data_IF_477440120667
#
_entry.id   IF_477440120667
#
_cell.length_a   1.000
_cell.length_b   1.000
_cell.length_c   1.000
_cell.angle_alpha   90.00
_cell.angle_beta   90.00
_cell.angle_gamma   90.00
#
_symmetry.space_group_name_H-M   'P 1'
#
loop_
_entity.id
_entity.type
_entity.pdbx_description
1 polymer ?
#
# COMPACT_ATOMS: atom_id res chain seq x y z
N UNK A 1 -1.36 -38.08 45.14
CA UNK A 1 -0.11 -36.96 45.25
C UNK A 1 0.08 -35.73 43.53
N UNK A 2 -0.46 -36.09 42.84
CA UNK A 2 0.04 -35.63 40.97
C UNK A 2 -1.12 -34.23 40.89
N UNK A 3 -2.18 -34.47 41.61
CA UNK A 3 -3.54 -33.12 41.28
C UNK A 3 -3.23 -31.99 41.83
N UNK A 4 -2.38 -31.73 43.16
CA UNK A 4 -1.97 -30.59 43.74
C UNK A 4 -0.96 -29.99 43.24
N UNK A 5 0.09 -30.66 42.16
CA UNK A 5 1.51 -30.50 41.97
C UNK A 5 0.72 -29.61 40.13
N UNK A 6 -0.30 -30.27 39.29
CA UNK A 6 -0.87 -29.76 38.67
C UNK A 6 -1.90 -28.72 38.58
N UNK A 7 -2.37 -28.46 39.81
CA UNK A 7 -3.13 -27.20 39.85
C UNK A 7 -2.16 -26.01 40.54
N UNK A 8 -1.38 -26.30 41.14
CA UNK A 8 -0.26 -25.44 41.71
C UNK A 8 0.80 -24.82 40.46
N UNK A 9 0.91 -25.81 39.16
CA UNK A 9 1.44 -25.36 38.02
C UNK A 9 0.52 -24.41 37.06
N UNK A 10 -0.45 -24.78 37.28
CA UNK A 10 -1.81 -23.81 36.42
C UNK A 10 -1.66 -22.53 37.34
N UNK A 11 -1.84 -22.43 38.08
CA UNK A 11 -2.04 -21.16 39.20
C UNK A 11 -0.38 -20.22 38.99
N UNK A 12 0.30 -20.64 38.94
CA UNK A 12 1.75 -20.31 38.64
C UNK A 12 1.46 -18.89 38.00
N UNK A 13 1.07 -18.73 36.62
CA UNK A 13 1.07 -17.68 35.70
C UNK A 13 -0.05 -16.53 36.44
N UNK A 14 -0.96 -16.95 36.68
CA UNK A 14 -1.87 -15.98 37.61
C UNK A 14 -0.92 -15.27 38.44
N UNK A 15 -0.58 -16.08 39.65
CA UNK A 15 0.34 -15.13 40.72
C UNK A 15 1.03 -14.11 40.28
N UNK A 16 1.82 -14.87 39.34
CA UNK A 16 3.01 -13.62 38.96
C UNK A 16 2.17 -12.30 38.00
N UNK A 17 1.18 -12.33 37.47
CA UNK A 17 0.14 -11.41 36.91
C UNK A 17 -0.33 -10.70 38.42
N UNK A 18 -0.70 -11.06 39.12
CA UNK A 18 -1.07 -10.26 40.67
C UNK A 18 -0.14 -9.68 41.03
N UNK A 19 1.12 -10.54 41.16
CA UNK A 19 2.49 -9.20 41.89
C UNK A 19 3.05 -8.05 40.61
N UNK A 20 2.94 -8.51 39.43
CA UNK A 20 2.92 -7.44 38.64
C UNK A 20 2.55 -5.97 39.09
N UNK A 21 0.97 -6.68 39.01
CA UNK A 21 -0.43 -5.75 39.28
C UNK A 21 0.34 -4.62 40.86
N UNK A 22 0.61 -5.20 41.25
CA UNK A 22 1.07 -4.11 42.68
C UNK A 22 1.94 -2.99 42.08
N UNK A 23 2.77 -2.88 40.77
CA UNK A 23 3.74 -1.56 40.21
C UNK A 23 2.91 -0.79 39.70
N UNK A 24 1.90 -1.35 38.96
CA UNK A 24 1.18 -0.51 37.81
C UNK A 24 0.10 0.78 37.96
N UNK A 25 0.51 1.60 37.62
CA UNK A 25 0.26 2.54 37.84
C UNK A 25 -1.29 2.40 38.03
N UNK A 26 -2.65 4.11 39.15
CA UNK A 26 -3.66 4.03 39.24
C UNK A 26 -4.45 3.46 37.77
N UNK A 27 -3.86 4.39 37.05
CA UNK A 27 -4.89 4.25 35.05
C UNK A 27 -5.01 3.21 34.85
N UNK A 28 -3.87 2.39 34.59
CA UNK A 28 -3.52 1.14 33.92
C UNK A 28 -4.40 -0.42 34.68
N UNK A 29 -4.66 0.44 36.12
CA UNK A 29 -5.97 -0.67 36.81
C UNK A 29 -7.22 -0.66 36.33
N UNK A 30 -7.70 0.68 36.57
CA UNK A 30 -9.21 0.97 35.91
C UNK A 30 -9.41 0.48 34.33
N UNK A 31 -8.05 0.53 32.98
CA UNK A 31 -8.25 0.08 31.89
C UNK A 31 -8.63 -1.61 31.95
N UNK A 32 -7.65 -2.25 32.83
CA UNK A 32 -7.68 -3.34 32.76
C UNK A 32 -9.31 -3.64 33.92
N UNK A 33 -9.75 -3.20 34.74
CA UNK A 33 -11.25 -3.41 34.99
C UNK A 33 -12.73 -3.53 34.08
N UNK A 34 -12.42 -2.21 33.10
CA UNK A 34 -13.07 -1.75 32.37
C UNK A 34 -13.22 -3.08 31.20
N UNK A 35 -11.55 -3.67 30.76
CA UNK A 35 -11.73 -4.89 29.41
C UNK A 35 -12.33 -6.31 30.27
N UNK A 36 -12.44 -6.45 31.77
CA UNK A 36 -12.69 -7.38 32.57
C UNK A 36 -14.23 -7.53 32.36
N UNK A 37 -15.02 -6.32 32.69
CA UNK A 37 -15.94 -6.20 32.48
C UNK A 37 -17.03 -6.34 31.37
N UNK A 38 -16.14 -5.76 30.15
CA UNK A 38 -16.96 -6.02 29.08
C UNK A 38 -16.59 -7.41 28.61
N UNK A 39 -15.68 -8.16 28.92
CA UNK A 39 -15.69 -9.79 28.17
C UNK A 39 -16.50 -10.12 29.03
N UNK A 40 -16.98 -10.26 30.26
CA UNK A 40 -18.17 -10.42 30.80
C UNK A 40 -19.46 -10.11 30.76
N UNK A 41 -19.52 -9.12 30.28
CA UNK A 41 -21.33 -8.54 29.60
C UNK A 41 -21.09 -9.89 28.37
N UNK A 42 -20.07 -9.65 27.66
CA UNK A 42 -20.05 -10.44 26.21
C UNK A 42 -20.59 -12.33 26.53
N UNK A 43 -20.07 -13.07 27.78
CA UNK A 43 -19.72 -14.12 27.85
C UNK A 43 -21.59 -14.37 28.21
N UNK A 44 -22.13 -13.52 29.02
CA UNK A 44 -23.46 -13.31 29.32
C UNK A 44 -24.62 -13.47 28.22
N UNK A 45 -24.06 -12.28 27.25
CA UNK A 45 -25.07 -11.91 26.32
C UNK A 45 -24.88 -13.59 25.62
N UNK A 46 -24.14 -14.24 25.36
CA UNK A 46 -24.07 -15.57 24.64
C UNK A 46 -25.32 -16.55 25.23
N UNK A 47 -25.43 -16.40 26.27
CA UNK A 47 -26.54 -17.50 27.39
C UNK A 47 -27.89 -17.15 27.51
N UNK A 48 -28.21 -15.89 27.05
CA UNK A 48 -29.28 -15.73 27.26
C UNK A 48 -30.07 -16.00 25.69
N UNK A 49 -29.46 -15.73 24.55
CA UNK A 49 -30.30 -16.19 23.39
C UNK A 49 -30.23 -17.23 22.83
N UNK A 50 -30.79 -18.10 23.83
CA UNK A 50 -30.80 -19.89 24.02
C UNK A 50 -32.25 -20.52 23.57
N UNK A 51 -33.38 -20.04 23.17
CA UNK A 51 -34.94 -20.53 22.46
C UNK A 51 -35.38 -19.98 21.59
N UNK A 52 -35.96 -21.00 20.49
CA UNK A 52 -36.92 -20.86 19.67
C UNK A 52 -37.25 -20.37 18.61
N UNK A 53 -37.42 -20.45 17.49
CA UNK A 53 -36.96 -19.97 15.95
C UNK A 53 -38.42 -19.48 15.31
N UNK A 54 -38.74 -18.61 14.33
CA UNK A 54 -39.70 -18.26 13.55
C UNK A 54 -39.99 -17.19 12.59
N UNK A 55 -39.49 -17.33 11.09
CA UNK A 55 -39.83 -16.73 10.08
C UNK A 55 -40.74 -15.33 10.33
N UNK A 56 -40.36 -14.24 9.87
CA UNK A 56 -40.91 -13.34 9.21
C UNK A 56 -39.98 -11.95 9.20
N UNK A 57 -40.25 -10.99 7.82
CA UNK A 57 -39.89 -9.57 7.60
C UNK A 57 -39.54 -8.48 8.59
N UNK A 58 -38.30 -7.77 7.58
CA UNK A 58 -38.42 -6.64 7.60
C UNK A 58 -38.66 -5.88 8.84
N UNK A 59 -37.19 -5.19 9.05
CA UNK A 59 -37.42 -3.57 8.85
C UNK A 59 -35.80 -3.31 8.82
N UNK A 60 -35.97 -1.87 7.88
CA UNK A 60 -34.85 -1.06 7.77
C UNK A 60 -34.80 0.60 8.14
N UNK A 61 -34.35 0.64 9.23
CA UNK A 61 -33.92 1.79 9.73
C UNK A 61 -32.41 2.80 8.85
N UNK A 62 -33.43 3.36 7.82
CA UNK A 62 -32.37 4.28 7.27
C UNK A 62 -32.09 6.24 7.79
N UNK A 63 -31.46 6.57 7.95
CA UNK A 63 -30.81 7.85 8.72
C UNK A 63 -30.92 9.18 7.82
N UNK A 64 -31.02 9.64 7.85
CA UNK A 64 -31.41 11.54 7.85
C UNK A 64 -31.00 11.93 6.91
N UNK A 65 -31.44 12.12 5.62
CA UNK A 65 -31.53 13.71 4.86
C UNK A 65 -32.24 14.79 5.89
N UNK A 66 -32.05 16.00 5.79
CA UNK A 66 -31.28 17.38 4.69
C UNK A 66 -31.04 18.40 5.34
N UNK A 67 -29.92 19.32 4.60
CA UNK A 67 -30.18 20.40 4.41
C UNK A 67 -29.77 21.34 6.00
N UNK A 68 -29.38 22.89 5.40
CA UNK A 68 -29.70 23.61 4.99
C UNK A 68 -28.09 24.70 4.37
N UNK A 69 -28.75 24.91 3.37
CA UNK A 69 -27.35 26.07 2.79
C UNK A 69 -27.60 27.33 3.29
N UNK A 70 -26.92 28.68 3.50
CA UNK A 70 -26.83 29.89 2.64
C UNK A 70 -25.32 30.22 2.34
N UNK A 71 -25.44 31.45 1.34
CA UNK A 71 -24.63 31.86 0.41
C UNK A 71 -23.92 33.26 0.77
N UNK A 72 -23.00 33.83 0.21
CA UNK A 72 -23.02 35.29 -0.07
C UNK A 72 -21.71 35.54 -0.76
N UNK A 73 -22.08 36.34 -2.04
CA UNK A 73 -20.90 37.58 -2.73
C UNK A 73 -19.54 37.20 -3.14
N UNK A 74 -19.85 37.76 -4.96
CA UNK A 74 -18.47 38.29 -4.98
C UNK A 74 -18.96 39.81 -4.90
N UNK A 75 -18.05 40.82 -5.85
CA UNK A 75 -17.32 40.83 -6.62
C UNK A 75 -15.55 40.99 -6.66
N UNK A 76 -14.59 41.60 -7.68
CA UNK A 76 -14.62 41.94 -8.77
C UNK A 76 -13.19 41.88 -9.25
N UNK A 77 -13.36 42.66 -10.80
CA UNK A 77 -12.09 42.99 -11.70
C UNK A 77 -10.97 43.75 -11.23
N UNK A 78 -9.75 43.88 -11.55
CA UNK A 78 -9.37 44.82 -12.61
C UNK A 78 -8.25 44.29 -12.69
N UNK A 79 -7.47 45.52 -14.68
CA UNK A 79 -7.23 44.91 -16.00
C UNK A 79 -6.10 46.32 -15.85
N UNK A 80 -4.91 45.60 -16.23
CA UNK A 80 -4.07 46.90 -16.53
C UNK A 80 -3.04 45.95 -18.10
N UNK A 81 -3.16 46.02 -18.84
CA UNK A 81 -2.09 46.12 -20.39
C UNK A 81 -0.84 47.38 -20.40
N UNK A 82 0.14 46.43 -20.79
CA UNK A 82 0.68 47.13 -22.24
C UNK A 82 2.32 46.77 -22.01
N UNK A 83 3.32 46.48 -22.89
CA UNK A 83 3.50 46.04 -24.06
C UNK A 83 4.64 46.55 -24.78
N UNK A 84 5.04 45.80 -25.52
CA UNK A 84 6.36 45.64 -26.26
C UNK A 84 7.62 46.43 -25.73
N UNK A 85 8.63 45.38 -26.11
CA UNK A 85 9.94 45.92 -27.30
C UNK A 85 10.87 44.79 -27.21
N UNK A 86 11.42 44.76 -28.45
CA UNK A 86 11.94 42.94 -29.09
C UNK A 86 13.06 43.61 -29.72
N UNK A 87 13.73 42.62 -30.36
CA UNK A 87 14.96 42.77 -31.26
C UNK A 87 16.08 43.28 -30.11
N UNK A 88 17.35 42.80 -30.62
CA UNK A 88 18.10 41.84 -31.33
C UNK A 88 18.99 40.57 -30.38
N UNK A 89 19.31 39.24 -30.64
CA UNK A 89 19.94 39.22 -31.91
C UNK A 89 19.86 37.78 -32.91
N UNK A 90 19.70 37.45 -33.99
CA UNK A 90 19.37 36.26 -34.57
C UNK A 90 21.41 36.29 -35.14
N UNK A 91 21.84 35.15 -34.63
CA UNK A 91 23.10 34.74 -35.48
C UNK A 91 23.50 33.46 -34.33
N UNK A 92 23.55 32.41 -34.33
CA UNK A 92 23.91 31.10 -34.06
C UNK A 92 23.12 29.52 -34.65
N UNK A 93 22.41 29.62 -35.53
CA UNK A 93 21.60 28.63 -35.37
C UNK A 93 21.64 27.04 -36.80
N UNK A 94 22.83 27.67 -36.64
CA UNK A 94 23.98 26.40 -37.49
C UNK A 94 24.74 25.54 -36.61
N UNK A 95 24.63 25.25 -35.52
CA UNK A 95 25.40 24.02 -34.15
C UNK A 95 24.34 23.73 -33.54
N UNK A 96 23.21 24.14 -33.44
CA UNK A 96 21.84 23.53 -32.26
C UNK A 96 20.80 22.39 -32.72
N UNK A 97 21.05 21.74 -33.79
CA UNK A 97 20.70 20.69 -34.29
C UNK A 97 20.76 19.55 -33.96
N UNK A 98 22.38 19.13 -33.98
CA UNK A 98 23.32 18.17 -33.77
C UNK A 98 23.20 18.19 -32.13
N UNK A 99 23.41 18.87 -31.15
CA UNK A 99 22.83 19.03 -29.81
C UNK A 99 21.36 18.72 -29.30
N UNK A 100 20.31 19.32 -30.36
CA UNK A 100 19.09 18.78 -30.07
C UNK A 100 19.24 17.92 -30.18
N UNK A 101 19.12 17.07 -31.26
CA UNK A 101 18.99 15.44 -31.76
C UNK A 101 19.05 14.38 -30.67
N UNK A 102 21.18 15.10 -30.47
CA UNK A 102 21.49 14.07 -29.60
C UNK A 102 21.12 14.14 -28.09
N UNK A 103 20.27 15.34 -27.85
CA UNK A 103 20.07 15.25 -26.21
C UNK A 103 18.37 14.75 -26.40
N UNK A 104 17.72 14.65 -27.30
CA UNK A 104 16.48 14.18 -27.36
C UNK A 104 16.64 12.49 -27.40
N UNK A 105 17.85 11.85 -28.03
CA UNK A 105 17.99 10.49 -27.83
C UNK A 105 18.93 9.84 -27.25
N UNK A 106 19.70 10.70 -26.45
CA UNK A 106 19.77 10.43 -24.65
C UNK A 106 19.10 10.48 -23.61
N UNK A 107 17.93 11.41 -24.04
CA UNK A 107 16.82 11.13 -22.95
C UNK A 107 15.64 10.28 -23.12
N UNK A 108 15.78 9.77 -24.04
CA UNK A 108 14.65 7.99 -24.83
C UNK A 108 15.41 7.01 -23.95
N UNK A 109 17.00 7.12 -24.16
CA UNK A 109 17.77 5.66 -24.20
C UNK A 109 18.08 5.99 -22.51
N UNK A 110 18.06 7.03 -22.04
CA UNK A 110 18.50 7.20 -20.51
C UNK A 110 16.61 6.91 -20.01
N UNK A 111 15.34 6.89 -20.71
CA UNK A 111 14.18 6.42 -20.18
C UNK A 111 13.93 4.90 -20.49
N UNK A 112 14.76 4.38 -20.92
CA UNK A 112 14.94 2.58 -20.80
C UNK A 112 16.16 1.90 -20.04
N UNK A 113 17.00 2.98 -20.10
CA UNK A 113 18.18 2.49 -18.59
C UNK A 113 18.39 3.50 -17.35
N UNK A 114 16.97 3.40 -16.83
CA UNK A 114 17.64 4.49 -15.34
C UNK A 114 18.12 4.39 -14.63
N UNK A 115 18.97 5.40 -13.72
CA UNK A 115 19.82 4.82 -13.05
C UNK A 115 19.00 4.85 -11.59
N UNK A 116 19.21 3.65 -11.18
CA UNK A 116 18.27 2.97 -9.77
C UNK A 116 19.21 3.14 -8.59
N UNK A 117 18.69 3.83 -7.69
CA UNK A 117 19.09 3.94 -6.30
C UNK A 117 19.30 2.33 -5.58
N UNK A 118 20.22 2.40 -5.48
CA UNK A 118 20.94 0.58 -4.93
C UNK A 118 21.36 0.77 -3.13
N UNK A 119 21.38 1.91 -2.79
CA UNK A 119 21.77 2.37 -1.67
C UNK A 119 20.66 2.44 -0.27
N UNK A 120 19.45 2.70 -0.78
CA UNK A 120 18.00 2.65 0.11
C UNK A 120 17.49 1.44 -0.64
N UNK A 121 17.46 1.08 0.64
CA UNK A 121 16.11 -0.75 0.17
C UNK A 121 14.47 -0.10 0.43
N UNK A 122 14.63 0.91 1.35
CA UNK A 122 12.89 1.33 1.00
C UNK A 122 12.09 2.12 -0.12
N UNK A 123 11.37 1.41 -1.05
CA UNK A 123 10.80 2.07 -2.09
C UNK A 123 10.10 3.30 -1.70
N UNK A 124 9.39 3.68 -0.86
CA UNK A 124 9.01 5.08 -0.25
C UNK A 124 10.36 6.30 -0.35
N UNK A 125 11.95 5.61 -0.23
CA UNK A 125 12.84 6.81 0.25
C UNK A 125 13.93 6.41 -0.74
N UNK A 126 13.83 5.74 -1.48
CA UNK A 126 15.09 5.48 -2.74
C UNK A 126 14.57 5.92 -3.79
N UNK A 127 13.41 6.36 -4.07
CA UNK A 127 12.64 7.03 -5.32
C UNK A 127 13.17 5.90 -6.58
N UNK A 128 12.84 4.88 -6.76
CA UNK A 128 12.78 3.64 -7.38
C UNK A 128 11.00 3.43 -8.09
N UNK A 129 10.30 3.72 -7.29
CA UNK A 129 9.29 3.91 -7.70
C UNK A 129 8.65 4.14 -9.56
N UNK A 130 9.13 5.88 -9.16
CA UNK A 130 8.74 6.60 -10.22
C UNK A 130 9.32 6.09 -11.55
N UNK A 131 10.41 5.68 -11.00
CA UNK A 131 11.72 5.11 -12.11
C UNK A 131 11.13 3.86 -12.61
N UNK A 132 10.30 2.78 -12.22
CA UNK A 132 9.89 1.42 -12.85
C UNK A 132 8.57 2.20 -13.46
N UNK A 133 7.27 3.15 -13.03
CA UNK A 133 6.15 3.63 -13.53
C UNK A 133 6.57 4.23 -14.86
N UNK A 134 7.77 4.97 -15.04
CA UNK A 134 8.30 5.58 -16.35
C UNK A 134 8.95 4.39 -17.53
N UNK A 135 9.54 3.69 -16.76
CA UNK A 135 9.72 2.51 -17.62
C UNK A 135 8.89 1.79 -18.38
N UNK A 136 7.81 1.18 -17.34
CA UNK A 136 6.59 0.16 -17.71
C UNK A 136 5.38 1.19 -18.83
N UNK A 137 5.79 2.56 -18.96
CA UNK A 137 4.62 3.26 -19.87
C UNK A 137 5.64 3.80 -20.72
N UNK A 138 7.23 3.62 -20.90
CA UNK A 138 7.53 3.54 -22.46
C UNK A 138 8.08 2.43 -23.08
N UNK A 139 8.24 1.29 -22.73
CA UNK A 139 8.36 -0.30 -23.44
C UNK A 139 6.98 -1.28 -22.84
N UNK A 140 6.25 -1.66 -23.53
CA UNK A 140 5.45 -3.14 -23.74
C UNK A 140 6.21 -4.39 -23.64
N UNK A 141 7.77 -4.27 -23.49
CA UNK A 141 8.87 -5.55 -24.02
C UNK A 141 8.79 -5.70 -22.38
N UNK A 142 8.84 -4.56 -21.26
CA UNK A 142 9.39 -5.13 -20.32
C UNK A 142 9.13 -6.08 -19.09
N UNK A 143 7.46 -6.30 -19.63
CA UNK A 143 7.30 -7.73 -19.11
C UNK A 143 6.67 -8.87 -19.69
N UNK A 144 7.25 -8.90 -20.86
CA UNK A 144 7.71 -9.62 -21.79
C UNK A 144 8.54 -10.52 -21.26
N UNK A 145 9.47 -10.28 -20.95
CA UNK A 145 10.81 -10.77 -21.29
C UNK A 145 10.96 -10.59 -19.28
N UNK A 146 10.33 -11.98 -19.07
CA UNK A 146 10.25 -12.16 -17.88
C UNK A 146 11.74 -12.50 -17.52
N UNK A 147 12.33 -12.53 -15.73
CA UNK A 147 12.75 -13.46 -15.40
C UNK A 147 12.76 -14.25 -14.18
N UNK A 148 12.87 -15.25 -14.05
CA UNK A 148 12.27 -16.10 -13.22
C UNK A 148 13.00 -15.72 -11.73
N UNK A 149 12.49 -15.95 -10.57
CA UNK A 149 13.01 -15.67 -9.51
C UNK A 149 12.39 -16.01 -8.46
N UNK A 150 12.68 -16.29 -6.87
CA UNK A 150 12.11 -16.94 -5.99
C UNK A 150 11.55 -15.18 -5.25
N UNK A 151 10.58 -15.10 -4.76
CA UNK A 151 10.45 -13.44 -4.25
C UNK A 151 11.20 -13.74 -2.86
N UNK A 152 11.26 -14.70 -2.05
CA UNK A 152 12.03 -14.16 -1.08
C UNK A 152 13.32 -13.80 -1.33
N UNK A 153 13.86 -14.19 -2.07
CA UNK A 153 15.42 -14.06 -2.47
C UNK A 153 15.44 -12.72 -3.15
N UNK A 154 14.59 -12.25 -3.87
CA UNK A 154 14.30 -10.73 -4.76
C UNK A 154 13.82 -9.82 -3.64
N UNK A 155 13.55 -10.23 -2.53
CA UNK A 155 13.16 -9.47 -1.24
C UNK A 155 14.55 -9.28 -0.21
N UNK A 156 15.51 -9.94 -0.17
CA UNK A 156 16.26 -9.95 0.53
C UNK A 156 17.37 -9.55 -0.14
N UNK A 157 17.47 -9.19 -1.81
CA UNK A 157 18.30 -8.36 -2.44
C UNK A 157 17.20 -7.63 -3.73
N UNK A 158 16.84 -6.60 -3.63
CA UNK A 158 15.74 -6.21 -4.51
C UNK A 158 16.62 -5.62 -5.66
N UNK A 159 18.02 -4.87 -5.17
CA UNK A 159 18.98 -4.14 -6.40
C UNK A 159 19.51 -5.00 -6.87
N UNK A 160 19.73 -6.44 -6.84
CA UNK A 160 19.54 -7.19 -8.08
C UNK A 160 19.01 -7.29 -9.18
N UNK A 161 17.90 -6.91 -8.61
CA UNK A 161 16.33 -7.40 -9.92
C UNK A 161 16.06 -6.05 -10.52
N UNK A 162 16.79 -4.87 -9.76
CA UNK A 162 15.98 -3.13 -10.56
C UNK A 162 16.04 -3.20 -12.16
N UNK A 163 14.79 -2.66 -12.27
CA UNK A 163 14.33 -3.00 -13.87
C UNK A 163 14.62 -3.96 -14.85
N UNK A 164 14.26 -4.98 -14.02
CA UNK A 164 14.04 -7.00 -14.99
C UNK A 164 12.59 -7.01 -14.12
N UNK A 165 11.51 -6.90 -15.47
CA UNK A 165 10.30 -7.82 -14.88
C UNK A 165 10.67 -9.59 -14.02
N UNK A 166 10.29 -9.62 -13.23
CA UNK A 166 10.45 -11.00 -12.50
C UNK A 166 8.67 -11.36 -12.64
N UNK A 167 8.14 -12.54 -12.65
CA UNK A 167 7.03 -13.11 -12.37
C UNK A 167 6.89 -13.40 -11.38
N UNK A 168 5.61 -13.13 -10.47
CA UNK A 168 5.30 -13.54 -9.12
C UNK A 168 4.17 -13.92 -9.26
N UNK A 169 3.53 -14.98 -8.38
CA UNK A 169 2.70 -15.75 -8.44
C UNK A 169 2.04 -16.30 -7.35
N UNK A 170 0.72 -15.84 -6.67
CA UNK A 170 0.37 -15.94 -5.48
C UNK A 170 -1.05 -16.02 -5.17
N UNK A 171 -1.86 -16.03 -4.00
CA UNK A 171 -3.01 -15.49 -3.54
C UNK A 171 -3.21 -13.94 -3.31
N UNK A 172 -4.45 -13.11 -3.74
CA UNK A 172 -4.91 -11.55 -3.31
C UNK A 172 -5.25 -11.93 -2.14
N UNK A 173 -4.53 -11.01 -0.96
CA UNK A 173 -5.20 -11.22 -0.09
C UNK A 173 -5.59 -9.24 0.23
N UNK A 174 -5.17 -8.75 -0.56
CA UNK A 174 -5.88 -7.20 -0.23
C UNK A 174 -6.20 -6.60 -1.80
N UNK A 175 -7.16 -6.14 -2.23
CA UNK A 175 -6.88 -5.37 -3.40
C UNK A 175 -7.87 -4.03 -3.26
N UNK A 176 -6.97 -2.91 -3.94
CA UNK A 176 -7.70 -1.53 -3.85
C UNK A 176 -7.34 -0.57 -5.34
N UNK A 177 -8.50 0.05 -5.58
CA UNK A 177 -8.49 0.91 -6.49
C UNK A 177 -7.84 2.31 -5.82
N UNK A 178 -7.17 3.20 -6.06
CA UNK A 178 -7.12 4.52 -5.84
C UNK A 178 -8.34 5.27 -6.48
N UNK A 179 -8.90 6.67 -5.42
CA UNK A 179 -9.45 7.38 -6.21
C UNK A 179 -8.84 8.37 -7.10
N UNK A 180 -9.82 8.81 -7.76
CA UNK A 180 -9.25 10.03 -9.12
C UNK A 180 -8.90 11.13 -8.03
N UNK A 181 -7.68 12.02 -8.38
CA UNK A 181 -7.65 12.84 -7.66
C UNK A 181 -6.17 12.65 -6.65
N UNK A 182 -5.89 11.38 -6.34
CA UNK A 182 -5.04 11.25 -5.23
C UNK A 182 -3.81 11.02 -5.54
N UNK A 183 -2.67 11.12 -4.48
CA UNK A 183 -1.15 11.38 -4.38
C UNK A 183 -1.03 9.86 -5.20
N UNK A 184 -1.50 9.11 -5.23
CA UNK A 184 -0.83 7.81 -5.85
C UNK A 184 -1.68 7.78 -7.12
N UNK A 185 -2.57 8.30 -7.81
CA UNK A 185 -3.04 8.41 -9.11
C UNK A 185 -2.12 9.19 -9.74
N UNK A 186 -1.59 10.29 -9.44
CA UNK A 186 -0.77 11.31 -9.38
C UNK A 186 0.66 11.09 -9.81
N UNK A 187 0.69 10.28 -9.12
CA UNK A 187 2.54 9.50 -9.77
C UNK A 187 2.33 8.25 -10.52
N UNK A 188 1.20 8.43 -10.78
CA UNK A 188 1.01 6.84 -12.00
C UNK A 188 0.66 5.43 -11.44
N UNK A 189 0.24 5.53 -10.18
CA UNK A 189 -0.10 4.25 -9.63
C UNK A 189 -1.74 4.26 -9.34
N UNK A 190 -2.54 3.33 -9.99
CA UNK A 190 -4.21 3.67 -10.17
C UNK A 190 -4.84 2.17 -9.24
N UNK A 191 -4.16 1.39 -9.01
CA UNK A 191 -4.54 0.42 -7.68
C UNK A 191 -3.43 -0.58 -6.85
N UNK A 192 -3.52 -0.70 -5.95
CA UNK A 192 -2.50 -1.45 -5.37
C UNK A 192 -2.92 -3.17 -5.49
N UNK A 193 -2.34 -4.23 -5.24
CA UNK A 193 -2.93 -5.48 -4.92
C UNK A 193 -1.14 -6.15 -3.84
N UNK A 194 -2.15 -6.72 -3.26
CA UNK A 194 -0.93 -7.44 -1.88
C UNK A 194 -1.17 -9.16 -2.37
N UNK A 195 -0.05 -9.70 -2.44
CA UNK A 195 -0.39 -11.18 -2.51
C UNK A 195 0.43 -11.97 -1.77
N UNK A 196 -0.16 -12.99 -1.22
CA UNK A 196 0.81 -14.01 -0.52
C UNK A 196 1.38 -14.95 -1.52
N UNK A 197 2.63 -15.45 -1.23
CA UNK A 197 3.48 -16.28 -2.47
C UNK A 197 3.87 -17.67 -1.69
N UNK A 198 3.67 -18.81 -2.67
CA UNK A 198 4.35 -20.13 -2.17
C UNK A 198 5.29 -19.97 -0.70
N UNK A 199 6.18 -19.50 -0.92
CA UNK A 199 7.36 -19.22 -0.47
C UNK A 199 7.16 -18.40 0.94
N UNK A 200 5.80 -17.86 1.12
CA UNK A 200 5.34 -17.51 2.20
C UNK A 200 6.05 -15.59 2.34
N UNK A 201 6.50 -15.05 1.19
CA UNK A 201 6.71 -13.58 1.03
C UNK A 201 5.31 -12.92 0.49
N UNK A 202 5.10 -11.99 1.56
CA UNK A 202 4.20 -10.97 1.50
C UNK A 202 4.54 -10.16 -0.10
N UNK A 203 3.86 -10.04 -1.24
CA UNK A 203 4.48 -9.13 -2.52
C UNK A 203 3.55 -8.03 -2.84
N UNK A 204 3.75 -6.87 -2.54
CA UNK A 204 2.95 -5.27 -2.08
C UNK A 204 3.39 -4.78 -3.82
N UNK A 205 1.87 -5.33 -4.99
CA UNK A 205 2.09 -4.90 -6.35
C UNK A 205 1.21 -3.61 -6.66
N UNK A 206 1.97 -2.43 -7.09
CA UNK A 206 1.76 -1.19 -6.99
C UNK A 206 1.94 -0.85 -8.64
N UNK A 207 0.05 -1.10 -9.13
CA UNK A 207 -0.40 -1.04 -10.48
C UNK A 207 -0.81 0.29 -10.98
N UNK A 208 -0.02 0.63 -12.26
CA UNK A 208 -0.35 1.61 -13.36
C UNK A 208 -1.82 1.46 -14.12
N UNK A 209 -2.88 1.00 -13.71
CA UNK A 209 -3.69 0.12 -14.08
C UNK A 209 -4.70 -0.19 -13.15
N UNK A 210 -6.58 0.02 -12.94
CA UNK A 210 -7.22 -0.54 -12.33
C UNK A 210 -7.01 -2.26 -11.80
N UNK A 211 -7.40 -2.49 -10.83
CA UNK A 211 -7.47 -3.58 -10.09
C UNK A 211 -8.70 -4.66 -10.94
N UNK A 212 -9.72 -3.43 -11.63
CA UNK A 212 -10.63 -4.24 -12.70
C UNK A 212 -11.66 -5.05 -11.77
N UNK A 213 -11.83 -6.43 -12.11
CA UNK A 213 -12.34 -7.62 -11.74
C UNK A 213 -11.53 -8.21 -10.14
N UNK A 214 -10.58 -7.72 -10.02
CA UNK A 214 -9.76 -8.78 -8.79
C UNK A 214 -10.37 -8.82 -7.70
N UNK A 215 -10.09 -9.71 -6.73
CA UNK A 215 -10.82 -9.64 -5.20
C UNK A 215 -9.93 -10.07 -4.40
N UNK A 216 -10.15 -10.65 -3.33
CA UNK A 216 -9.93 -11.41 -2.30
C UNK A 216 -9.68 -12.38 -2.46
N UNK A 217 -8.91 -13.72 -2.25
CA UNK A 217 -8.66 -14.94 -2.60
C UNK A 217 -8.41 -15.60 -4.23
N UNK A 218 -8.62 -14.69 -5.12
CA UNK A 218 -8.02 -14.51 -6.28
C UNK A 218 -6.43 -15.11 -6.19
N UNK A 219 -6.12 -16.10 -7.31
CA UNK A 219 -4.56 -16.72 -7.74
C UNK A 219 -4.14 -15.78 -8.95
N UNK A 220 -3.58 -15.02 -8.84
CA UNK A 220 -2.90 -14.21 -9.98
C UNK A 220 -1.23 -14.22 -10.01
N UNK A 221 -1.34 -14.35 -11.62
CA UNK A 221 0.07 -13.77 -11.85
C UNK A 221 0.97 -13.13 -13.24
N UNK A 222 1.58 -12.24 -12.12
CA UNK A 222 2.05 -10.76 -12.34
C UNK A 222 3.68 -10.59 -13.08
N UNK A 223 3.39 -10.02 -14.16
CA UNK A 223 5.06 -9.71 -14.35
C UNK A 223 4.97 -8.38 -13.77
N UNK A 224 6.38 -8.25 -12.83
CA UNK A 224 6.46 -6.87 -12.04
C UNK A 224 8.07 -6.40 -11.97
N UNK A 225 8.50 -4.74 -11.84
CA UNK A 225 9.60 -4.59 -11.62
C UNK A 225 9.68 -4.49 -10.05
N UNK A 226 10.36 -5.00 -9.48
CA UNK A 226 10.99 -4.90 -7.73
C UNK A 226 11.49 -3.37 -7.99
N UNK A 227 11.08 -2.68 -6.46
CA UNK A 227 11.41 -1.15 -6.09
C UNK A 227 12.00 -1.19 -5.51
N UNK A 228 11.86 -1.90 -4.12
CA UNK A 228 12.73 -2.32 -2.73
C UNK A 228 11.58 -2.82 -2.24
N UNK A 229 11.42 -2.47 -0.65
CA UNK A 229 10.66 -3.20 0.25
C UNK A 229 10.15 -2.37 1.01
N UNK A 230 8.74 -2.22 1.86
CA UNK A 230 7.51 -1.19 2.44
C UNK A 230 7.69 -2.08 3.84
N UNK A 231 7.42 -1.06 5.33
CA UNK A 231 6.96 -1.96 5.93
C UNK A 231 5.64 -1.68 6.92
N UNK A 232 4.68 -3.04 6.08
CA UNK A 232 3.35 -2.41 6.67
C UNK A 232 3.41 -2.78 8.15
N UNK A 233 1.99 -2.16 8.81
CA UNK A 233 1.97 -2.50 10.17
C UNK A 233 1.07 -3.78 10.13
N UNK A 234 1.66 -4.61 11.11
CA UNK A 234 0.62 -6.45 11.27
C UNK A 234 -0.71 -6.07 12.64
N UNK A 235 -1.34 -7.01 12.42
CA UNK A 235 -2.33 -7.15 13.61
C UNK A 235 -1.82 -7.66 14.97
N UNK A 236 -0.27 -7.92 15.03
CA UNK A 236 -0.10 -7.82 16.21
C UNK A 236 0.60 -6.63 16.68
N UNK A 237 0.70 -5.80 16.18
CA UNK A 237 1.05 -4.05 16.88
C UNK A 237 2.85 -4.03 16.51
N UNK A 238 3.33 -4.74 15.56
CA UNK A 238 4.91 -4.45 15.13
C UNK A 238 4.33 -4.29 13.36
N UNK A 239 5.73 -4.25 12.94
CA UNK A 239 5.86 -3.91 11.72
C UNK A 239 6.22 -5.71 10.99
N UNK A 240 5.82 -5.59 9.53
CA UNK A 240 5.83 -6.97 8.44
C UNK A 240 6.66 -6.33 7.11
N UNK A 241 8.01 -6.54 6.97
CA UNK A 241 8.01 -6.11 5.92
C UNK A 241 7.82 -6.54 4.70
N UNK A 242 7.42 -6.13 3.30
CA UNK A 242 6.94 -6.72 2.29
C UNK A 242 7.71 -6.25 1.35
N UNK A 243 7.92 -7.14 0.17
CA UNK A 243 8.29 -6.70 -1.00
C UNK A 243 7.56 -5.99 -2.22
N UNK A 244 8.31 -4.74 -2.16
CA UNK A 244 7.64 -3.71 -3.50
C UNK A 244 7.88 -4.06 -4.42
N UNK A 245 6.94 -3.94 -5.63
CA UNK A 245 7.14 -3.80 -7.05
C UNK A 245 6.11 -2.93 -7.82
N UNK A 246 6.28 -2.78 -9.09
CA UNK A 246 5.78 -2.16 -9.87
C UNK A 246 5.14 -2.83 -11.23
N UNK A 247 3.44 -3.01 -11.62
CA UNK A 247 3.05 -3.55 -12.72
C UNK A 247 2.34 -2.53 -13.51
N UNK A 248 2.43 -3.41 -14.57
CA UNK A 248 1.29 -2.12 -15.76
C UNK A 248 -0.01 -3.24 -16.41
N UNK A 249 0.26 -4.46 -15.95
CA UNK A 249 -0.58 -5.49 -16.32
C UNK A 249 -1.10 -5.92 -15.52
N UNK A 250 -2.36 -6.85 -16.02
CA UNK A 250 -2.89 -8.12 -15.00
C UNK A 250 -2.97 -8.92 -15.86
N UNK A 251 -2.45 -10.63 -15.63
CA UNK A 251 -2.87 -11.62 -16.75
C UNK A 251 -3.68 -12.43 -16.03
#
# INVERSE_FOLDING_TARGET
MGFLKFLGWLCFPYIMIFVRWKNVGKLSKTVGIIWALLALFMTIGIVTSGKDGGTTEVASPSATSSQQLNSKAAPNLEATAKTDQAKENANEDAKTKEDADSKVKATEEAAKNPQWNTSEIYAEKNGNIPLAVKLLKTTDEVTQNTTQAAPADVMKTPWNYYGKAISFSGQIGFVQDYPPGSNFEKSGILSQIVIGTEDGTDVDILLTVSSGSLKNGDTVTIAAIPVGIFDNDNMQGGKTQVLAVVANKIN
#
